data_IF_702220539242
#
_entry.id   IF_702220539242
#
_cell.length_a   1.000
_cell.length_b   1.000
_cell.length_c   1.000
_cell.angle_alpha   90.00
_cell.angle_beta   90.00
_cell.angle_gamma   90.00
#
_symmetry.space_group_name_H-M   'P 1'
#
loop_
_entity.id
_entity.type
_entity.pdbx_description
1 polymer ?
#
# COMPACT_ATOMS: atom_id res chain seq x y z
N UNK A 1 -0.50 -46.96 39.76
CA UNK A 1 0.45 -45.27 39.75
C UNK A 1 0.66 -45.64 38.69
N UNK A 2 2.15 -46.81 38.14
CA UNK A 2 2.83 -46.64 36.97
C UNK A 2 1.96 -46.15 35.85
N UNK A 3 0.70 -46.83 35.50
CA UNK A 3 -0.72 -46.70 34.53
C UNK A 3 -0.95 -45.51 34.87
N UNK A 4 -0.85 -45.14 35.80
CA UNK A 4 -2.01 -43.00 35.84
C UNK A 4 -0.80 -42.18 35.56
N UNK A 5 0.72 -42.59 35.78
CA UNK A 5 1.68 -41.83 35.36
C UNK A 5 1.97 -41.74 34.26
N UNK A 6 1.84 -42.73 33.30
CA UNK A 6 2.06 -42.60 31.88
C UNK A 6 0.60 -42.41 31.40
N UNK A 7 -0.36 -42.59 31.38
CA UNK A 7 -1.60 -41.36 30.73
C UNK A 7 -1.49 -40.38 31.16
N UNK A 8 -0.64 -39.55 32.37
CA UNK A 8 -0.80 -38.29 32.30
C UNK A 8 0.46 -37.90 31.44
N UNK A 9 1.33 -38.28 31.64
CA UNK A 9 2.49 -38.11 30.12
C UNK A 9 2.03 -38.13 28.65
N UNK A 10 1.31 -39.19 28.71
CA UNK A 10 0.78 -39.38 27.14
C UNK A 10 -0.39 -37.88 26.79
N UNK A 11 -1.09 -37.61 28.10
CA UNK A 11 -2.10 -36.32 27.82
C UNK A 11 -1.33 -34.77 27.93
N UNK A 12 -0.36 -35.12 28.38
CA UNK A 12 0.67 -33.95 28.29
C UNK A 12 1.27 -33.55 26.95
N UNK A 13 1.44 -34.92 26.60
CA UNK A 13 2.67 -35.06 25.19
C UNK A 13 1.42 -34.23 24.03
N UNK A 14 -0.01 -35.07 24.23
CA UNK A 14 -0.54 -34.41 22.94
C UNK A 14 -1.64 -33.09 23.38
N UNK A 15 -1.25 -32.66 24.65
CA UNK A 15 -1.88 -31.26 25.01
C UNK A 15 -0.71 -30.41 24.21
N UNK A 16 0.65 -30.97 24.28
CA UNK A 16 1.77 -29.79 24.12
C UNK A 16 1.99 -29.78 22.52
N UNK A 17 2.09 -30.92 21.75
CA UNK A 17 1.69 -31.03 20.97
C UNK A 17 0.59 -30.25 20.10
N UNK A 18 -0.64 -30.05 20.38
CA UNK A 18 -2.11 -29.48 19.96
C UNK A 18 -1.16 -27.88 20.11
N UNK A 19 -0.77 -27.49 21.44
CA UNK A 19 -0.55 -25.91 21.76
C UNK A 19 0.54 -25.40 20.53
N UNK A 20 1.85 -26.88 19.86
CA UNK A 20 2.71 -26.49 18.89
C UNK A 20 1.71 -26.63 17.90
N UNK A 21 1.22 -27.17 17.27
CA UNK A 21 0.32 -26.68 15.82
C UNK A 21 -0.44 -25.71 15.73
N UNK A 22 -1.14 -25.00 16.87
CA UNK A 22 -1.57 -24.16 16.86
C UNK A 22 -1.14 -22.64 16.96
N UNK A 23 0.20 -22.97 17.60
CA UNK A 23 1.10 -21.61 17.27
C UNK A 23 2.11 -21.81 16.07
N UNK A 24 2.05 -23.30 15.08
CA UNK A 24 2.51 -23.07 13.72
C UNK A 24 1.58 -22.56 12.61
N UNK A 25 0.39 -22.87 12.95
CA UNK A 25 -0.82 -21.94 12.37
C UNK A 25 -0.92 -20.92 12.67
N UNK A 26 -0.42 -20.09 13.78
CA UNK A 26 -0.53 -18.66 13.58
C UNK A 26 0.45 -18.19 12.55
N UNK A 27 1.67 -18.67 11.91
CA UNK A 27 1.98 -18.56 10.36
C UNK A 27 1.13 -18.53 8.98
N UNK A 28 0.03 -17.70 9.46
CA UNK A 28 -0.43 -17.79 7.67
C UNK A 28 0.99 -16.97 6.94
N UNK A 29 0.97 -18.00 6.04
CA UNK A 29 1.71 -17.50 4.98
C UNK A 29 1.45 -16.74 4.40
N UNK A 30 1.76 -15.35 4.88
CA UNK A 30 0.67 -14.17 3.90
C UNK A 30 1.06 -14.69 2.24
N UNK A 31 -0.42 -14.83 1.84
CA UNK A 31 0.18 -15.39 0.22
C UNK A 31 0.25 -14.02 -0.28
N UNK A 32 1.15 -14.31 -1.48
CA UNK A 32 2.56 -12.83 -1.74
C UNK A 32 1.38 -12.60 -3.47
N UNK A 33 1.24 -11.28 -3.46
CA UNK A 33 0.30 -10.49 -4.70
C UNK A 33 1.39 -11.17 -5.77
N UNK A 34 1.03 -11.66 -6.70
CA UNK A 34 1.76 -12.06 -7.93
C UNK A 34 1.30 -11.86 -9.05
N UNK A 35 1.78 -10.87 -9.69
CA UNK A 35 1.29 -10.35 -10.84
C UNK A 35 1.32 -11.62 -12.12
N UNK A 36 0.31 -11.61 -12.50
CA UNK A 36 -0.32 -12.64 -14.20
C UNK A 36 -0.87 -11.68 -15.45
N UNK A 37 -0.75 -12.12 -16.21
CA UNK A 37 -0.94 -11.59 -17.34
C UNK A 37 -2.32 -11.36 -16.88
N UNK A 38 -2.89 -10.09 -17.63
CA UNK A 38 -4.13 -9.65 -17.31
C UNK A 38 -5.26 -10.18 -18.32
N UNK A 39 -6.58 -10.27 -17.85
CA UNK A 39 -7.58 -10.96 -18.60
C UNK A 39 -8.11 -9.11 -18.66
N UNK A 40 -8.53 -9.39 -19.76
CA UNK A 40 -9.44 -7.74 -20.98
C UNK A 40 -10.89 -8.64 -20.68
N UNK A 41 -10.99 -9.80 -20.29
CA UNK A 41 -12.77 -10.08 -20.40
C UNK A 41 -13.28 -10.12 -18.65
N UNK A 42 -12.08 -9.60 -18.11
CA UNK A 42 -12.73 -9.15 -16.28
C UNK A 42 -12.82 -7.86 -16.16
N UNK A 43 -13.66 -7.55 -15.72
CA UNK A 43 -13.71 -6.21 -14.79
C UNK A 43 -14.39 -6.11 -13.98
N UNK A 44 -13.99 -5.06 -12.80
CA UNK A 44 -14.43 -4.57 -11.93
C UNK A 44 -15.57 -3.68 -11.89
N UNK A 45 -16.90 -4.09 -11.51
CA UNK A 45 -18.02 -3.30 -11.27
C UNK A 45 -18.03 -2.21 -10.66
N UNK A 46 -17.10 -2.28 -9.20
CA UNK A 46 -16.38 -0.80 -8.51
C UNK A 46 -15.70 -1.37 -7.18
N UNK A 47 -14.78 -0.08 -7.39
CA UNK A 47 -13.52 -0.13 -6.67
C UNK A 47 -13.97 1.46 -6.32
N UNK A 48 -13.48 1.50 -4.97
CA UNK A 48 -13.02 2.96 -4.17
C UNK A 48 -12.62 2.89 -2.60
N UNK A 49 -11.83 3.73 -2.72
CA UNK A 49 -11.07 4.08 -1.01
C UNK A 49 -12.33 5.19 -0.87
N UNK A 50 -12.04 5.34 0.73
CA UNK A 50 -12.58 6.77 1.50
C UNK A 50 -11.78 6.81 2.76
N UNK A 51 -12.15 7.77 2.80
CA UNK A 51 -11.41 9.07 4.26
C UNK A 51 -12.31 9.80 4.79
N UNK A 52 -12.71 9.61 5.84
CA UNK A 52 -13.76 10.12 6.38
C UNK A 52 -13.46 10.90 7.69
N UNK A 53 -13.59 11.93 8.21
CA UNK A 53 -12.84 12.51 9.65
C UNK A 53 -14.03 12.07 10.47
N UNK A 54 -14.12 11.56 11.66
CA UNK A 54 -14.87 11.35 12.56
C UNK A 54 -14.83 12.58 13.21
N UNK A 55 -16.15 13.05 13.90
CA UNK A 55 -16.37 13.95 14.67
C UNK A 55 -16.26 14.52 15.95
N UNK A 56 -15.42 13.64 17.26
CA UNK A 56 -15.22 13.42 17.86
C UNK A 56 -14.08 13.07 18.18
N UNK A 57 -12.92 13.96 18.86
CA UNK A 57 -11.57 13.33 19.41
C UNK A 57 -11.67 12.35 20.50
N UNK A 58 -11.02 11.92 20.85
CA UNK A 58 -10.31 10.87 21.80
C UNK A 58 -9.12 10.96 22.04
N UNK A 59 -8.77 11.15 23.48
CA UNK A 59 -7.21 11.59 24.01
C UNK A 59 -6.59 12.49 23.26
N UNK A 60 -7.30 13.44 22.69
CA UNK A 60 -6.76 14.73 22.02
C UNK A 60 -6.29 14.49 20.74
N UNK A 61 -6.57 13.30 20.36
CA UNK A 61 -6.58 12.84 18.83
C UNK A 61 -7.83 12.67 18.24
N UNK A 62 -7.86 13.52 16.46
CA UNK A 62 -9.35 12.68 15.68
C UNK A 62 -8.91 12.06 15.35
N UNK A 63 -9.79 11.30 14.66
CA UNK A 63 -9.36 9.78 14.15
C UNK A 63 -10.28 9.85 12.55
N UNK A 64 -9.01 9.05 11.57
CA UNK A 64 -9.84 9.46 10.40
C UNK A 64 -10.56 7.24 9.83
N UNK A 65 -12.02 7.53 9.69
CA UNK A 65 -12.31 6.21 9.09
C UNK A 65 -11.59 6.16 7.90
N UNK A 66 -11.09 5.03 7.64
CA UNK A 66 -11.00 4.43 6.09
C UNK A 66 -11.35 2.90 5.62
N UNK A 67 -11.71 2.78 4.58
CA UNK A 67 -12.34 1.94 4.32
C UNK A 67 -12.09 1.95 2.45
N UNK A 68 -11.98 0.59 2.57
CA UNK A 68 -11.82 0.24 0.99
C UNK A 68 -13.11 -1.06 0.45
N UNK A 69 -13.44 -0.79 -0.28
CA UNK A 69 -14.15 -1.87 -1.32
C UNK A 69 -13.98 -2.01 -2.68
N UNK A 70 -14.57 -3.48 -2.98
CA UNK A 70 -14.45 -3.63 -4.38
C UNK A 70 -15.53 -4.92 -4.84
N UNK A 71 -16.16 -5.06 -6.02
CA UNK A 71 -17.36 -5.60 -6.59
C UNK A 71 -15.76 -5.71 -8.04
N UNK A 72 -16.13 -7.14 -8.08
CA UNK A 72 -15.90 -7.62 -9.70
C UNK A 72 -16.77 -8.37 -9.90
N UNK A 73 -16.71 -8.55 -11.79
CA UNK A 73 -18.22 -8.72 -12.32
C UNK A 73 -18.55 -10.10 -12.48
N UNK A 74 -17.76 -11.22 -11.67
CA UNK A 74 -18.07 -12.39 -11.10
C UNK A 74 -17.13 -12.86 -9.91
N UNK A 75 -17.65 -14.38 -9.36
CA UNK A 75 -16.05 -14.49 -8.64
C UNK A 75 -14.91 -15.16 -8.85
N UNK A 76 -14.36 -14.85 -8.21
CA UNK A 76 -12.91 -15.33 -8.14
C UNK A 76 -12.27 -16.14 -7.68
N UNK A 77 -11.29 -16.90 -7.80
CA UNK A 77 -10.56 -17.88 -7.04
C UNK A 77 -9.87 -17.34 -5.76
N UNK A 78 -8.87 -16.36 -6.26
CA UNK A 78 -8.61 -15.18 -4.82
C UNK A 78 -8.57 -13.81 -5.28
N UNK A 79 -9.31 -13.00 -4.44
CA UNK A 79 -9.14 -11.51 -4.20
C UNK A 79 -8.71 -10.82 -3.09
N UNK A 80 -7.47 -9.94 -3.25
CA UNK A 80 -6.66 -9.41 -2.78
C UNK A 80 -6.62 -8.15 -2.74
N UNK A 81 -7.12 -7.54 -2.11
CA UNK A 81 -7.01 -5.62 -1.83
C UNK A 81 -6.23 -5.46 -1.02
N UNK A 82 -5.50 -4.23 -1.27
CA UNK A 82 -4.51 -3.83 -0.37
C UNK A 82 -4.21 -2.95 -0.40
N UNK A 83 -4.48 -1.67 1.19
CA UNK A 83 -4.34 -0.22 0.93
C UNK A 83 -3.09 -0.19 1.81
N UNK A 84 -2.58 1.27 1.12
CA UNK A 84 -1.31 2.04 1.98
C UNK A 84 -2.42 3.60 2.61
N UNK A 85 -2.22 4.10 3.53
CA UNK A 85 -2.36 5.34 4.09
C UNK A 85 -1.03 5.78 4.48
N UNK A 86 -1.09 7.42 4.29
CA UNK A 86 0.07 8.09 4.05
C UNK A 86 -0.61 9.20 5.11
N UNK A 87 0.01 9.69 6.14
CA UNK A 87 -0.01 10.77 7.20
C UNK A 87 1.10 12.31 6.92
N UNK A 88 1.42 12.89 5.74
CA UNK A 88 2.17 13.59 5.73
C UNK A 88 3.46 13.51 4.92
N UNK A 89 2.90 12.36 3.80
CA UNK A 89 4.16 11.60 3.10
C UNK A 89 5.01 10.54 3.77
N UNK A 90 4.49 9.81 5.08
CA UNK A 90 4.92 9.01 5.94
C UNK A 90 3.84 7.97 6.14
N UNK A 91 3.75 6.73 5.81
CA UNK A 91 3.31 5.34 6.03
C UNK A 91 2.76 5.13 7.20
N UNK A 92 1.56 5.48 7.89
CA UNK A 92 0.82 4.95 9.12
C UNK A 92 -0.18 4.07 9.68
N UNK A 93 -1.15 3.48 8.27
CA UNK A 93 -1.76 2.90 7.90
C UNK A 93 -1.35 2.12 6.75
N UNK A 94 -1.08 0.36 6.74
CA UNK A 94 -1.52 -0.57 6.07
C UNK A 94 -2.59 -1.55 6.18
N UNK A 95 -3.07 -2.18 4.89
CA UNK A 95 -4.35 -3.06 5.39
C UNK A 95 -4.32 -4.06 4.02
N UNK A 96 -4.85 -5.32 4.58
CA UNK A 96 -5.22 -5.53 3.24
C UNK A 96 -5.88 -6.75 4.05
N UNK A 97 -7.03 -7.31 2.80
CA UNK A 97 -7.63 -8.18 2.96
C UNK A 97 -8.10 -9.51 1.78
N UNK A 98 -7.84 -10.57 2.09
CA UNK A 98 -7.48 -11.98 1.31
C UNK A 98 -9.04 -12.93 1.77
N UNK A 99 -9.55 -12.96 0.09
CA UNK A 99 -10.94 -13.75 0.37
C UNK A 99 -11.12 -14.54 -1.23
N UNK A 100 -11.36 -15.95 -1.10
CA UNK A 100 -11.49 -16.83 -1.78
C UNK A 100 -12.71 -17.11 -2.82
N UNK A 101 -12.93 -17.73 -3.77
CA UNK A 101 -14.29 -17.68 -4.06
C UNK A 101 -15.39 -16.22 -3.76
N UNK A 102 -15.18 -15.44 -3.94
CA UNK A 102 -15.88 -14.25 -3.94
C UNK A 102 -15.57 -13.08 -5.16
N UNK A 103 -16.88 -12.51 -5.72
CA UNK A 103 -17.05 -11.18 -6.29
C UNK A 103 -16.81 -10.04 -4.93
N UNK A 104 -16.96 -9.71 -3.96
CA UNK A 104 -17.33 -8.48 -3.19
C UNK A 104 -16.17 -9.01 -2.16
N UNK A 105 -15.01 -7.66 -1.79
CA UNK A 105 -14.27 -7.38 -0.31
C UNK A 105 -14.57 -6.05 0.10
N UNK A 106 -14.85 -6.21 1.03
CA UNK A 106 -14.93 -4.92 2.20
C UNK A 106 -13.84 -4.41 3.61
N UNK A 107 -13.61 -3.63 3.46
CA UNK A 107 -12.41 -3.49 4.64
C UNK A 107 -12.53 -2.23 5.22
N UNK A 108 -12.87 -1.86 6.29
CA UNK A 108 -12.69 -0.59 7.45
C UNK A 108 -11.49 -0.55 8.14
N UNK A 109 -11.14 0.59 8.78
CA UNK A 109 -9.77 0.38 9.42
C UNK A 109 -10.06 2.17 10.11
N UNK A 110 -9.22 2.06 11.22
CA UNK A 110 -9.52 3.54 11.68
C UNK A 110 -8.05 4.08 12.15
N UNK A 111 -7.34 5.17 11.64
CA UNK A 111 -6.30 5.53 12.48
C UNK A 111 -6.26 7.13 12.91
N UNK A 112 -5.80 7.13 13.79
CA UNK A 112 -5.92 8.47 15.03
C UNK A 112 -4.52 9.45 14.98
N UNK A 113 -4.55 10.59 14.82
CA UNK A 113 -3.73 11.85 14.75
C UNK A 113 -3.58 12.94 15.41
N UNK A 114 -2.74 13.35 16.21
CA UNK A 114 -3.02 14.37 17.26
C UNK A 114 -2.53 15.92 16.49
N UNK A 115 -2.44 15.68 15.19
CA UNK A 115 -2.05 17.44 14.55
C UNK A 115 -2.18 17.48 13.26
N UNK A 116 -2.44 18.89 12.67
CA UNK A 116 -2.93 18.97 11.43
C UNK A 116 -2.21 18.27 10.47
N UNK A 117 -3.15 17.88 9.33
CA UNK A 117 -2.39 16.83 8.48
C UNK A 117 -3.26 16.68 7.10
N UNK A 118 -2.54 16.42 6.11
CA UNK A 118 -2.85 15.71 4.80
C UNK A 118 -2.19 13.93 4.80
N UNK A 119 -3.40 13.28 4.68
CA UNK A 119 -3.88 12.07 4.53
C UNK A 119 -4.27 11.54 2.80
N UNK A 120 -3.13 10.60 2.54
CA UNK A 120 -2.97 10.18 1.27
C UNK A 120 -3.78 8.33 1.38
N UNK A 121 -4.56 8.08 1.39
CA UNK A 121 -4.99 6.56 0.67
C UNK A 121 -5.00 5.81 -0.12
N UNK A 122 -4.31 4.75 -0.70
CA UNK A 122 -4.40 4.37 -1.84
C UNK A 122 -4.31 2.62 -1.70
N UNK A 123 -5.14 2.40 -2.94
CA UNK A 123 -5.82 0.79 -2.72
C UNK A 123 -5.40 0.15 -3.94
N UNK A 124 -4.58 -1.04 -3.97
CA UNK A 124 -4.75 -2.19 -5.28
C UNK A 124 -6.27 -2.70 -4.93
N UNK A 125 -6.83 -3.07 -5.91
CA UNK A 125 -7.95 -4.37 -6.01
C UNK A 125 -7.08 -4.61 -6.88
N UNK A 126 -6.60 -6.39 -6.42
CA UNK A 126 -6.18 -7.44 -7.29
C UNK A 126 -7.14 -8.83 -6.96
N UNK A 127 -7.50 -9.57 -8.28
CA UNK A 127 -7.99 -10.81 -8.38
C UNK A 127 -7.24 -11.56 -9.22
N UNK A 128 -6.81 -12.68 -9.08
CA UNK A 128 -6.38 -13.73 -9.42
C UNK A 128 -7.27 -14.98 -9.89
N UNK A 129 -7.45 -15.33 -10.65
CA UNK A 129 -8.49 -16.28 -11.72
C UNK A 129 -7.75 -17.51 -12.09
N UNK A 130 -8.21 -18.24 -12.29
CA UNK A 130 -7.88 -19.89 -12.37
C UNK A 130 -8.72 -20.73 -13.98
N UNK A 131 -8.20 -20.60 -14.84
CA UNK A 131 -9.14 -20.57 -16.07
C UNK A 131 -8.66 -22.49 -16.86
N UNK A 132 -8.82 -22.60 -17.75
CA UNK A 132 -8.51 -24.17 -18.36
C UNK A 132 -7.33 -23.87 -18.69
N UNK A 133 -7.11 -25.61 -18.31
CA UNK A 133 -5.61 -25.66 -18.77
C UNK A 133 -4.40 -25.30 -17.10
N UNK A 134 -4.43 -25.33 -16.17
CA UNK A 134 -3.64 -24.70 -15.09
C UNK A 134 -3.07 -22.96 -15.63
N UNK A 135 -4.34 -22.26 -16.27
CA UNK A 135 -4.01 -20.81 -16.88
C UNK A 135 -4.24 -19.95 -15.57
N UNK A 136 -3.29 -19.32 -15.21
CA UNK A 136 -3.72 -18.33 -14.26
C UNK A 136 -3.19 -16.64 -14.73
N UNK A 137 -4.70 -16.32 -14.52
CA UNK A 137 -4.50 -14.57 -14.49
C UNK A 137 -4.91 -13.62 -13.54
N UNK A 138 -4.96 -12.27 -14.10
CA UNK A 138 -5.47 -11.51 -13.28
C UNK A 138 -6.49 -9.92 -13.46
N UNK A 139 -6.96 -9.58 -12.76
CA UNK A 139 -7.39 -8.37 -13.41
C UNK A 139 -7.05 -7.67 -12.17
N UNK A 140 -6.93 -6.06 -11.90
CA UNK A 140 -6.41 -5.59 -11.15
C UNK A 140 -7.03 -4.11 -11.79
N UNK A 141 -7.61 -2.91 -10.38
CA UNK A 141 -8.27 -2.18 -10.38
C UNK A 141 -7.64 -1.16 -8.89
N UNK A 142 -7.47 0.04 -9.41
CA UNK A 142 -6.30 1.29 -8.11
C UNK A 142 -7.85 1.94 -7.24
N UNK A 143 -7.89 2.52 -6.51
CA UNK A 143 -8.82 3.41 -5.90
C UNK A 143 -8.03 4.40 -5.07
N UNK A 144 -8.32 5.28 -5.20
CA UNK A 144 -7.50 6.61 -3.78
C UNK A 144 -8.40 7.46 -3.24
N UNK A 145 -8.37 8.01 -1.80
CA UNK A 145 -8.92 9.41 -2.00
C UNK A 145 -8.07 9.84 -0.41
N UNK A 146 -7.71 11.50 -0.47
CA UNK A 146 -7.24 12.38 -0.17
C UNK A 146 -7.84 13.33 0.96
N UNK A 147 -7.66 14.06 2.18
CA UNK A 147 -8.03 14.18 2.75
C UNK A 147 -7.42 15.65 3.74
N UNK A 148 -7.18 16.58 3.88
CA UNK A 148 -6.43 17.46 4.77
C UNK A 148 -8.00 17.35 6.08
N UNK A 149 -6.92 17.47 7.24
CA UNK A 149 -7.98 17.41 8.37
C UNK A 149 -6.63 19.13 8.69
N UNK A 150 -7.60 19.49 9.53
CA UNK A 150 -7.03 21.03 10.20
C UNK A 150 -7.57 20.87 12.04
N UNK A 151 -6.59 20.26 12.85
CA UNK A 151 -6.88 19.89 13.86
C UNK A 151 -5.67 21.16 14.67
N UNK A 152 -6.43 22.01 14.84
CA UNK A 152 -5.85 23.62 15.48
C UNK A 152 -6.53 23.94 16.90
N UNK A 153 -5.78 24.63 17.93
CA UNK A 153 -6.50 24.68 19.15
C UNK A 153 -6.99 26.29 18.71
N UNK A 154 -6.67 27.11 17.78
CA UNK A 154 -7.66 28.26 17.19
C UNK A 154 -9.08 27.98 16.52
N UNK A 155 -9.21 27.05 16.03
CA UNK A 155 -10.39 26.42 15.05
C UNK A 155 -10.88 25.40 15.23
N UNK A 156 -12.21 25.18 15.46
CA UNK A 156 -13.04 23.92 15.05
C UNK A 156 -12.55 22.73 14.07
N UNK A 157 -12.07 21.36 14.58
CA UNK A 157 -11.80 20.59 13.81
C UNK A 157 -12.79 20.21 12.50
N UNK A 158 -11.61 20.60 11.97
CA UNK A 158 -12.36 20.49 10.18
C UNK A 158 -11.81 19.78 9.09
N UNK A 159 -12.37 19.23 8.29
CA UNK A 159 -11.98 18.23 7.10
C UNK A 159 -12.72 18.84 5.47
N UNK A 160 -11.54 18.59 4.75
CA UNK A 160 -12.16 18.98 3.41
C UNK A 160 -10.81 18.41 2.47
N UNK A 161 -11.31 17.70 1.17
CA UNK A 161 -10.94 17.03 0.47
C UNK A 161 -10.41 18.31 -1.14
N UNK A 162 -11.22 19.31 -1.28
CA UNK A 162 -10.92 20.25 -1.84
C UNK A 162 -11.52 21.74 -1.86
N UNK A 163 -10.09 22.59 -1.36
CA UNK A 163 -10.14 23.82 -0.93
C UNK A 163 -10.77 25.10 -1.33
N UNK A 164 -12.28 25.56 -0.54
CA UNK A 164 -12.90 26.42 -1.55
C UNK A 164 -12.45 27.58 -0.76
N UNK A 165 -12.21 27.56 1.04
CA UNK A 165 -12.02 28.69 1.03
C UNK A 165 -10.41 29.84 1.74
N UNK A 166 -10.21 31.03 1.73
CA UNK A 166 -8.95 31.52 1.68
C UNK A 166 -7.51 30.51 3.06
N UNK A 167 -8.63 30.28 3.76
CA UNK A 167 -8.12 29.22 5.03
C UNK A 167 -7.84 27.97 4.40
N UNK A 168 -8.48 27.86 3.70
CA UNK A 168 -8.22 25.92 3.26
C UNK A 168 -7.26 25.83 2.31
N UNK A 169 -7.37 26.91 1.91
CA UNK A 169 -5.67 27.11 0.66
C UNK A 169 -4.99 27.54 0.95
N UNK A 170 -4.60 27.66 2.73
CA UNK A 170 -3.40 27.96 3.03
C UNK A 170 -3.14 26.82 3.76
N UNK A 171 -3.92 26.10 4.07
CA UNK A 171 -3.65 24.79 5.10
C UNK A 171 -3.07 24.03 3.89
N UNK A 172 -3.84 23.82 3.03
CA UNK A 172 -3.59 22.83 1.69
C UNK A 172 -2.09 23.20 1.01
N UNK A 173 -1.37 24.20 1.14
CA UNK A 173 -0.48 24.89 0.55
C UNK A 173 0.57 24.01 1.89
N UNK A 174 0.46 24.85 2.64
CA UNK A 174 1.28 24.21 4.48
C UNK A 174 1.41 22.85 4.05
N UNK A 175 0.36 21.81 4.36
CA UNK A 175 0.50 20.50 4.32
C UNK A 175 1.29 19.63 2.64
N UNK A 176 0.63 20.50 1.42
CA UNK A 176 1.35 19.52 0.65
C UNK A 176 2.49 19.87 0.46
N UNK A 177 2.90 21.33 1.01
CA UNK A 177 4.54 21.99 1.02
C UNK A 177 5.23 20.37 2.05
N UNK A 178 5.15 19.93 2.90
CA UNK A 178 5.39 19.51 4.29
C UNK A 178 5.55 17.65 3.50
N UNK A 179 4.77 17.48 2.88
CA UNK A 179 4.55 16.29 1.92
C UNK A 179 6.09 15.95 0.94
N UNK A 180 5.80 17.22 0.04
CA UNK A 180 6.70 17.24 -0.86
C UNK A 180 8.38 17.99 -0.31
N UNK A 181 8.83 18.25 0.76
CA UNK A 181 9.64 18.75 1.13
C UNK A 181 10.23 17.09 1.85
N UNK A 182 9.44 16.32 2.60
CA UNK A 182 9.63 15.16 3.28
C UNK A 182 10.06 14.16 2.13
N UNK A 183 9.20 14.51 0.72
CA UNK A 183 9.81 13.53 -0.44
C UNK A 183 10.97 13.98 -0.97
N UNK A 184 11.39 15.26 -1.11
CA UNK A 184 12.21 15.66 -2.06
C UNK A 184 13.30 15.11 -1.10
N UNK A 185 13.54 15.42 0.24
CA UNK A 185 14.43 14.88 1.16
C UNK A 185 15.14 13.66 1.02
N UNK A 186 13.67 12.45 1.01
CA UNK A 186 14.13 11.08 1.20
C UNK A 186 14.48 11.13 -0.70
N UNK A 187 14.68 11.28 -1.61
CA UNK A 187 14.84 11.49 -2.95
C UNK A 187 16.44 11.94 -2.93
N UNK A 188 16.96 13.19 -2.65
CA UNK A 188 18.37 13.67 -2.82
C UNK A 188 18.72 12.90 -1.76
N UNK A 189 18.76 12.17 -0.68
CA UNK A 189 19.47 11.67 0.26
C UNK A 189 19.87 10.03 -0.35
N UNK A 190 18.84 9.63 -1.01
CA UNK A 190 18.54 8.14 -2.28
C UNK A 190 19.67 8.85 -3.41
N UNK A 191 19.53 9.73 -3.65
CA UNK A 191 20.45 10.19 -5.33
C UNK A 191 21.71 10.28 -5.01
N UNK A 192 22.48 10.73 -4.11
CA UNK A 192 23.97 10.97 -3.16
C UNK A 192 23.83 9.24 -2.89
N UNK A 193 23.06 8.58 -2.56
CA UNK A 193 22.95 7.80 -1.70
C UNK A 193 24.13 6.06 -3.00
N UNK A 194 22.99 6.07 -3.45
CA UNK A 194 22.95 5.32 -4.49
C UNK A 194 23.47 5.45 -6.11
N UNK A 195 23.95 6.98 -6.67
CA UNK A 195 24.79 7.05 -7.62
C UNK A 195 23.49 7.86 -9.03
N UNK A 196 22.73 7.60 -8.61
CA UNK A 196 21.66 8.13 -9.98
C UNK A 196 21.22 9.39 -10.21
N UNK A 197 20.54 10.32 -11.46
CA UNK A 197 20.11 11.64 -11.17
C UNK A 197 19.09 11.47 -11.06
N UNK A 198 18.15 12.42 -10.33
CA UNK A 198 17.01 12.67 -10.39
C UNK A 198 16.17 13.22 -11.58
N UNK A 199 17.34 13.90 -11.99
CA UNK A 199 16.65 14.89 -13.76
C UNK A 199 16.23 13.68 -14.83
N UNK A 200 16.94 12.54 -14.90
CA UNK A 200 16.75 11.95 -15.76
C UNK A 200 15.60 10.78 -15.78
N UNK A 201 14.88 10.46 -14.60
CA UNK A 201 13.44 10.28 -14.33
C UNK A 201 11.99 11.28 -13.93
N UNK A 202 10.83 11.18 -14.75
CA UNK A 202 9.83 11.53 -14.29
C UNK A 202 9.55 10.81 -12.85
N UNK A 203 9.65 11.85 -11.77
CA UNK A 203 9.16 11.70 -10.44
C UNK A 203 7.27 11.51 -10.04
N UNK A 204 6.96 10.02 -9.77
CA UNK A 204 5.53 9.79 -9.80
C UNK A 204 5.67 9.98 -8.16
N UNK A 205 4.94 10.31 -7.22
CA UNK A 205 4.18 10.02 -5.66
C UNK A 205 3.15 8.83 -6.07
N UNK A 206 3.39 7.64 -4.78
CA UNK A 206 2.53 6.73 -4.73
C UNK A 206 1.04 6.92 -4.60
N UNK A 207 0.90 7.89 -4.01
CA UNK A 207 -0.84 8.67 -3.82
C UNK A 207 -1.25 9.21 -5.43
N UNK A 208 -0.58 9.50 -6.40
CA UNK A 208 -0.60 9.98 -8.01
C UNK A 208 -1.26 8.70 -8.77
N UNK A 209 -0.48 7.69 -8.68
CA UNK A 209 -0.11 6.58 -9.09
C UNK A 209 -1.73 6.28 -9.95
N UNK A 210 -2.60 6.25 -9.50
CA UNK A 210 -4.26 6.09 -9.65
C UNK A 210 -4.28 6.34 -11.19
N UNK A 211 -4.04 7.62 -11.71
CA UNK A 211 -4.08 8.36 -12.59
C UNK A 211 -3.62 7.87 -14.01
N UNK A 212 -2.64 6.93 -13.70
CA UNK A 212 -2.44 6.00 -14.90
C UNK A 212 -3.13 4.87 -15.24
N UNK A 213 -4.66 4.98 -14.68
CA UNK A 213 -5.76 3.87 -15.25
C UNK A 213 -6.03 4.63 -16.30
N UNK A 214 -6.79 5.97 -16.53
CA UNK A 214 -7.11 6.49 -17.50
C UNK A 214 -5.75 6.98 -18.63
N UNK A 215 -5.16 7.58 -18.25
CA UNK A 215 -3.90 8.33 -18.88
C UNK A 215 -2.49 6.87 -18.67
N UNK A 216 -1.82 6.34 -19.94
CA UNK A 216 -0.87 6.03 -19.77
C UNK A 216 0.59 6.50 -19.48
N UNK A 217 1.57 5.99 -18.54
CA UNK A 217 2.64 6.63 -18.76
C UNK A 217 3.15 7.04 -20.11
N UNK A 218 3.80 8.19 -19.90
CA UNK A 218 4.50 8.61 -21.02
C UNK A 218 5.53 8.18 -21.89
N UNK A 219 4.67 8.11 -23.10
CA UNK A 219 5.46 6.91 -24.25
C UNK A 219 5.60 5.46 -23.67
N UNK A 220 4.52 4.58 -22.97
CA UNK A 220 3.91 3.38 -23.18
C UNK A 220 2.63 3.50 -23.62
N UNK A 221 2.36 2.37 -23.88
CA UNK A 221 0.67 2.39 -24.02
C UNK A 221 -0.19 2.18 -22.65
N UNK A 222 -1.59 1.80 -22.27
CA UNK A 222 -2.45 1.53 -21.70
C UNK A 222 -2.14 0.59 -20.97
N UNK A 223 -2.08 -0.68 -21.98
CA UNK A 223 -1.89 -1.95 -21.90
C UNK A 223 -0.16 -2.28 -21.19
N UNK A 224 0.72 -1.78 -21.41
CA UNK A 224 1.68 -1.28 -21.14
C UNK A 224 2.13 -0.81 -19.69
N UNK A 225 1.33 0.14 -19.36
CA UNK A 225 1.43 0.60 -18.03
C UNK A 225 0.66 -0.01 -17.34
N UNK A 226 -0.48 -0.37 -17.56
CA UNK A 226 -1.39 -1.39 -16.58
C UNK A 226 -0.27 -2.38 -16.17
N UNK A 227 0.47 -3.46 -16.80
CA UNK A 227 1.39 -3.72 -16.71
C UNK A 227 2.18 -3.76 -15.86
N UNK A 228 3.42 -2.58 -16.15
CA UNK A 228 4.16 -1.75 -15.44
C UNK A 228 3.19 -1.45 -13.94
N UNK A 229 2.61 -0.86 -13.64
CA UNK A 229 1.67 -0.93 -12.72
C UNK A 229 1.32 -1.87 -11.52
N UNK A 230 0.95 -2.98 -12.04
CA UNK A 230 0.73 -4.37 -11.65
C UNK A 230 1.95 -5.01 -11.21
N UNK A 231 2.92 -4.96 -11.99
CA UNK A 231 4.12 -5.79 -11.64
C UNK A 231 5.02 -4.51 -10.68
N UNK A 232 4.58 -3.03 -10.36
CA UNK A 232 5.09 -2.58 -8.97
C UNK A 232 4.25 -2.33 -8.01
N UNK A 233 3.18 -3.15 -7.93
CA UNK A 233 1.93 -3.80 -7.05
C UNK A 233 2.75 -4.91 -6.25
N UNK A 234 3.30 -6.09 -6.77
CA UNK A 234 3.71 -6.84 -5.99
C UNK A 234 5.32 -6.65 -5.97
N UNK A 235 5.92 -6.00 -6.27
CA UNK A 235 7.02 -5.52 -5.91
C UNK A 235 7.03 -4.53 -4.86
N UNK A 236 5.79 -3.77 -4.20
CA UNK A 236 5.66 -2.76 -3.40
C UNK A 236 4.99 -3.81 -2.04
N UNK A 237 4.32 -5.10 -2.73
CA UNK A 237 3.73 -5.67 -1.56
C UNK A 237 4.90 -6.81 -0.91
N UNK A 238 6.05 -7.08 -1.70
CA UNK A 238 6.85 -7.90 -1.02
C UNK A 238 8.36 -7.39 -0.65
N UNK A 239 8.45 -5.90 -0.77
CA UNK A 239 9.77 -5.19 -0.48
C UNK A 239 9.05 -3.50 0.59
N UNK A 240 7.97 -3.93 0.86
CA UNK A 240 7.72 -2.18 1.34
C UNK A 240 6.36 -3.15 2.52
N UNK A 241 5.34 -3.48 1.95
CA UNK A 241 4.20 -3.30 2.80
C UNK A 241 4.32 -4.70 3.81
N UNK A 242 4.86 -5.88 3.28
CA UNK A 242 5.38 -6.85 4.12
C UNK A 242 6.98 -6.50 5.30
N UNK A 243 7.46 -5.75 4.91
CA UNK A 243 8.83 -5.09 5.32
C UNK A 243 9.59 -4.80 4.69
N UNK A 244 10.14 -4.01 4.87
CA UNK A 244 11.58 -3.05 4.38
C UNK A 244 12.77 -4.13 4.57
N UNK A 245 13.87 -4.85 3.78
CA UNK A 245 14.63 -5.36 4.19
C UNK A 245 16.08 -4.09 3.59
N UNK A 246 16.89 -3.83 4.78
CA UNK A 246 17.98 -2.86 4.96
C UNK A 246 19.11 -3.54 4.15
N UNK A 247 20.37 -2.93 4.35
CA UNK A 247 21.54 -3.49 3.52
C UNK A 247 22.32 -4.10 4.58
N UNK A 248 22.06 -4.03 5.81
CA UNK A 248 22.29 -4.97 7.08
C UNK A 248 21.92 -6.31 6.88
N UNK A 249 20.65 -6.79 6.32
CA UNK A 249 20.10 -7.66 5.70
C UNK A 249 18.66 -7.67 6.83
N UNK A 250 18.82 -7.31 7.54
CA UNK A 250 17.90 -7.22 8.64
C UNK A 250 16.22 -6.47 8.13
N UNK A 251 15.13 -7.24 8.39
CA UNK A 251 13.47 -6.65 7.84
C UNK A 251 13.05 -5.71 8.84
N UNK A 252 12.70 -4.42 8.83
CA UNK A 252 12.14 -3.55 9.38
C UNK A 252 10.48 -3.48 9.30
N UNK A 253 9.78 -3.03 9.86
CA UNK A 253 8.45 -2.51 9.96
C UNK A 253 8.54 -0.93 8.46
N UNK A 254 7.46 -0.80 7.83
CA UNK A 254 7.15 0.10 7.19
C UNK A 254 6.73 1.33 7.35
N UNK A 255 6.19 1.24 8.89
CA UNK A 255 5.37 2.10 9.49
C UNK A 255 6.53 3.31 9.83
N UNK A 256 5.77 4.40 9.41
CA UNK A 256 6.99 5.93 9.58
C UNK A 256 8.07 6.06 8.16
N UNK A 257 7.97 5.24 7.11
CA UNK A 257 8.70 5.14 6.19
C UNK A 257 7.71 6.11 5.43
N UNK A 258 8.87 6.97 4.45
CA UNK A 258 8.66 8.16 3.42
C UNK A 258 7.95 6.94 2.57
N UNK A 259 6.79 7.63 1.97
CA UNK A 259 6.04 7.32 0.98
C UNK A 259 6.55 7.09 -0.05
N UNK A 260 6.37 5.89 -1.18
CA UNK A 260 7.49 5.54 -2.32
C UNK A 260 7.03 6.88 -3.39
N UNK A 261 8.43 6.97 -3.99
CA UNK A 261 8.49 7.68 -5.14
C UNK A 261 8.86 6.97 -6.05
N UNK A 262 8.00 6.79 -7.04
CA UNK A 262 8.20 6.08 -7.96
C UNK A 262 9.16 6.99 -9.48
N UNK A 263 10.49 6.70 -10.05
CA UNK A 263 11.08 7.81 -10.80
C UNK A 263 10.79 6.60 -11.58
N UNK A 264 10.11 7.29 -13.18
CA UNK A 264 10.30 6.78 -14.38
C UNK A 264 11.12 6.82 -15.77
N UNK A 265 12.27 6.10 -15.59
CA UNK A 265 13.27 6.59 -16.46
C UNK A 265 12.80 6.77 -17.88
N UNK A 266 13.70 8.28 -18.59
CA UNK A 266 13.39 9.22 -19.26
C UNK A 266 13.48 8.04 -20.77
N UNK A 267 14.38 7.64 -20.82
CA UNK A 267 14.61 6.56 -21.90
C UNK A 267 13.85 4.72 -21.80
N UNK A 268 13.12 5.06 -20.88
CA UNK A 268 12.15 3.83 -20.43
C UNK A 268 12.60 2.58 -20.34
N UNK A 269 13.84 2.54 -20.09
CA UNK A 269 15.16 1.02 -19.56
C UNK A 269 14.16 0.41 -18.23
N UNK A 270 13.78 1.20 -16.96
CA UNK A 270 13.08 0.68 -15.56
C UNK A 270 12.62 1.95 -15.08
N UNK A 271 12.52 1.49 -13.79
CA UNK A 271 11.45 2.36 -12.77
C UNK A 271 12.64 1.76 -11.34
N UNK A 272 12.97 3.25 -11.10
CA UNK A 272 13.14 3.48 -9.48
C UNK A 272 12.51 3.51 -8.50
N UNK A 273 11.99 2.65 -7.54
CA UNK A 273 11.25 3.11 -6.24
C UNK A 273 12.07 3.32 -5.11
N UNK A 274 11.77 4.71 -4.53
CA UNK A 274 12.49 5.09 -3.90
C UNK A 274 11.50 5.53 -2.26
N UNK A 275 12.39 4.73 -1.28
CA UNK A 275 11.34 5.37 -0.02
C UNK A 275 12.99 5.39 1.48
N UNK A 276 12.73 5.76 2.44
CA UNK A 276 13.01 6.27 3.33
C UNK A 276 12.97 5.40 4.63
N UNK A 277 13.28 4.39 5.36
CA UNK A 277 12.98 4.01 6.69
C UNK A 277 12.77 5.23 7.57
N UNK A 278 11.85 4.65 8.61
CA UNK A 278 11.94 5.63 9.97
C UNK A 278 13.36 6.02 10.68
N UNK A 279 14.08 4.93 10.37
CA UNK A 279 15.59 5.26 10.58
C UNK A 279 16.09 6.18 9.62
N UNK A 280 15.60 6.84 8.83
CA UNK A 280 16.22 7.50 7.60
C UNK A 280 17.13 6.65 6.73
N UNK A 281 17.66 5.21 6.37
CA UNK A 281 17.82 4.70 5.69
C UNK A 281 16.94 4.51 4.34
N UNK A 282 18.03 4.66 3.22
CA UNK A 282 17.43 5.16 2.06
C UNK A 282 17.55 3.67 1.33
N UNK A 283 16.27 3.27 0.69
CA UNK A 283 16.19 1.84 -0.30
C UNK A 283 15.49 2.30 -1.46
N UNK A 284 16.34 1.69 -2.75
CA UNK A 284 16.00 1.64 -3.49
C UNK A 284 15.97 0.64 -4.86
N UNK A 285 14.12 0.67 -4.92
CA UNK A 285 14.50 -0.90 -5.33
C UNK A 285 14.09 -0.39 -7.36
N UNK A 286 15.17 -1.77 -8.39
CA UNK A 286 14.88 -1.64 -9.56
C UNK A 286 14.16 -2.75 -10.15
N UNK A 287 13.01 -1.79 -11.03
CA UNK A 287 12.33 -2.76 -12.36
C UNK A 287 12.77 -2.44 -13.13
N UNK A 288 13.09 -3.46 -13.99
CA UNK A 288 13.15 -3.30 -15.49
C UNK A 288 11.80 -3.74 -16.11
N UNK A 289 11.71 -2.65 -17.57
CA UNK A 289 10.66 -2.28 -17.93
C UNK A 289 11.18 -2.61 -19.72
N UNK A 290 10.29 -3.64 -20.08
CA UNK A 290 10.44 -4.51 -21.45
C UNK A 290 10.42 -3.31 -22.30
N UNK A 291 11.56 -3.03 -22.92
CA UNK A 291 11.69 -2.17 -24.58
C UNK A 291 12.73 -1.96 -24.91
N UNK A 292 13.68 -2.18 -24.02
CA UNK A 292 15.09 -1.61 -24.59
C UNK A 292 15.67 -2.89 -25.83
N UNK A 293 15.13 -2.60 -27.18
CA UNK A 293 16.18 -3.12 -27.96
C UNK A 293 17.13 -2.42 -28.08
#
# INVERSE_FOLDING_TARGET
>A
MKKYVFLGISALAIAVSALMIQLQNINSSEETITFFPLNDSVQYKSASTSLTLQKDKKNDKHTIDWKMQSRLDQEAYLRQDMGLLFVNGLLKGKAAKWEQDTADVYQEDFISNGESARYDAITIHYTELHGDGDRITSAQRMSDDMLYVIDSPFSPLQSFSVAKSKQEKEWKNVLDQSVSNTLNKSLNKAEKTYGFKASNYIAVPLDTIRQYEDQPLKGFTQKETANIVGKLWEGLYKNYYLGIKKSDGTVVDPIDSTMPLILVSNDKSHLLVVTQTDSGESIVLKQLLQGSN
#
